data_IF_334849773522
#
_entry.id   IF_334849773522
#
_cell.length_a   1.000
_cell.length_b   1.000
_cell.length_c   1.000
_cell.angle_alpha   90.00
_cell.angle_beta   90.00
_cell.angle_gamma   90.00
#
_symmetry.space_group_name_H-M   'P 1'
#
loop_
_entity.id
_entity.type
_entity.pdbx_description
1 polymer ?
#
# COMPACT_ATOMS: atom_id res chain seq x y z
N UNK A 1 -14.45 23.99 1.10
CA UNK A 1 -14.50 22.39 1.64
C UNK A 1 -14.68 21.94 0.21
N UNK A 2 -14.12 20.89 0.56
CA UNK A 2 -14.05 20.17 -1.10
C UNK A 2 -15.21 19.68 -1.32
N UNK A 3 -15.62 19.61 -2.38
CA UNK A 3 -17.19 19.69 -2.94
C UNK A 3 -17.73 17.49 -2.29
N UNK A 4 -19.33 17.76 -2.41
CA UNK A 4 -19.51 16.53 -1.94
C UNK A 4 -19.47 15.20 -2.47
N UNK A 5 -19.35 15.82 -3.70
CA UNK A 5 -19.33 14.87 -5.03
C UNK A 5 -17.91 14.17 -4.87
N UNK A 6 -17.03 14.59 -4.54
CA UNK A 6 -15.56 14.05 -4.21
C UNK A 6 -15.17 13.41 -3.19
N UNK A 7 -16.31 13.62 -2.13
CA UNK A 7 -16.41 12.60 -1.13
C UNK A 7 -17.01 11.57 -1.44
N UNK A 8 -17.51 11.60 -1.97
CA UNK A 8 -18.97 10.65 -2.67
C UNK A 8 -17.76 9.79 -3.34
N UNK A 9 -17.09 10.03 -4.21
CA UNK A 9 -16.21 8.99 -5.20
C UNK A 9 -15.40 8.48 -4.51
N UNK A 10 -14.95 9.53 -3.54
CA UNK A 10 -13.48 8.53 -2.80
C UNK A 10 -14.54 7.19 -1.98
N UNK A 11 -15.36 7.77 -1.24
CA UNK A 11 -15.93 6.86 -0.11
C UNK A 11 -16.32 5.60 -1.31
N UNK A 12 -17.16 5.99 -1.98
CA UNK A 12 -17.27 4.91 -3.52
C UNK A 12 -16.19 3.89 -3.42
N UNK A 13 -15.24 4.20 -3.36
CA UNK A 13 -13.99 3.18 -3.68
C UNK A 13 -13.95 2.81 -2.08
N UNK A 14 -14.31 2.59 -1.10
CA UNK A 14 -13.85 2.39 -0.44
C UNK A 14 -15.27 0.91 -0.26
N UNK A 15 -16.44 1.11 -0.19
CA UNK A 15 -17.83 0.81 -0.64
C UNK A 15 -17.84 -0.85 -1.94
N UNK A 16 -16.78 0.09 -2.40
CA UNK A 16 -16.61 -0.94 -4.06
C UNK A 16 -15.57 -1.93 -3.24
N UNK A 17 -14.23 -1.27 -2.81
CA UNK A 17 -13.31 -1.94 -2.69
C UNK A 17 -13.62 -3.11 -1.64
N UNK A 18 -14.12 -2.51 -0.77
CA UNK A 18 -14.87 -3.23 0.94
C UNK A 18 -15.74 -4.59 0.34
N UNK A 19 -16.93 -4.58 -0.61
CA UNK A 19 -17.48 -5.23 -0.84
C UNK A 19 -16.60 -6.47 -2.02
N UNK A 20 -15.56 -6.11 -2.86
CA UNK A 20 -15.12 -7.13 -3.99
C UNK A 20 -14.06 -7.67 -3.09
N UNK A 21 -13.53 -7.63 -1.80
CA UNK A 21 -12.41 -8.10 -1.37
C UNK A 21 -13.14 -8.63 -0.02
N UNK A 22 -13.17 -8.25 0.77
CA UNK A 22 -14.15 -8.43 2.61
C UNK A 22 -15.64 -9.03 2.15
N UNK A 23 -16.45 -8.23 0.89
CA UNK A 23 -17.61 -8.76 1.14
C UNK A 23 -17.88 -10.76 0.08
N UNK A 24 -17.27 -10.22 -0.22
CA UNK A 24 -16.95 -11.22 -1.80
C UNK A 24 -16.35 -12.67 -0.91
N UNK A 25 -15.03 -12.39 -0.47
CA UNK A 25 -14.13 -13.74 0.75
C UNK A 25 -15.62 -13.71 1.57
N UNK A 26 -16.00 -12.93 2.17
CA UNK A 26 -16.93 -13.69 3.54
C UNK A 26 -18.14 -14.48 2.93
N UNK A 27 -18.76 -13.80 2.09
CA UNK A 27 -20.00 -14.69 1.44
C UNK A 27 -19.41 -15.99 0.72
N UNK A 28 -18.58 -16.08 0.01
CA UNK A 28 -18.35 -17.73 -0.37
C UNK A 28 -17.27 -18.26 0.78
N UNK A 29 -17.58 -18.12 1.98
CA UNK A 29 -16.59 -18.97 3.36
C UNK A 29 -15.16 -19.04 3.20
N UNK A 30 -14.48 -17.88 2.60
CA UNK A 30 -13.10 -17.84 2.59
C UNK A 30 -12.44 -17.74 3.81
N UNK A 31 -12.95 -16.90 4.78
CA UNK A 31 -12.31 -16.81 5.89
C UNK A 31 -12.88 -18.19 6.86
N UNK A 32 -13.62 -18.64 6.74
CA UNK A 32 -14.00 -20.11 7.44
C UNK A 32 -13.33 -21.01 7.11
N UNK A 33 -13.21 -21.16 6.15
CA UNK A 33 -11.85 -22.11 5.31
C UNK A 33 -9.97 -21.77 6.17
N UNK A 34 -10.18 -20.42 6.38
CA UNK A 34 -8.91 -19.75 6.79
C UNK A 34 -8.86 -19.92 8.32
N UNK A 35 -9.80 -20.07 8.90
CA UNK A 35 -10.51 -19.93 10.48
C UNK A 35 -10.10 -21.98 10.58
N UNK A 36 -10.43 -22.70 10.12
CA UNK A 36 -10.43 -24.01 9.94
C UNK A 36 -8.90 -24.74 9.93
N UNK A 37 -8.07 -23.74 9.27
CA UNK A 37 -6.99 -24.09 9.55
C UNK A 37 -6.21 -23.41 10.47
N UNK A 38 -6.77 -22.53 10.99
CA UNK A 38 -6.38 -22.08 12.87
C UNK A 38 -7.02 -23.29 13.89
N UNK A 39 -7.86 -23.53 13.78
CA UNK A 39 -8.37 -24.87 14.91
C UNK A 39 -8.80 -26.22 14.87
N UNK A 40 -8.50 -26.51 13.67
CA UNK A 40 -9.43 -27.83 12.80
C UNK A 40 -7.94 -28.88 12.28
N UNK A 41 -7.22 -28.14 12.24
CA UNK A 41 -5.66 -29.01 11.45
C UNK A 41 -4.79 -30.15 11.20
N UNK A 42 -5.60 -30.93 12.66
CA UNK A 42 -5.34 -31.79 12.92
C UNK A 42 -5.00 -33.71 11.92
N UNK A 43 -5.46 -33.17 10.71
CA UNK A 43 -5.73 -34.22 9.75
C UNK A 43 -4.92 -34.14 8.63
N UNK A 44 -3.96 -35.31 8.23
CA UNK A 44 -3.07 -35.38 7.40
C UNK A 44 -3.32 -34.94 6.13
N UNK A 45 -4.36 -35.39 5.62
CA UNK A 45 -5.22 -34.56 4.30
C UNK A 45 -5.16 -32.82 4.44
N UNK A 46 -5.50 -32.63 5.74
CA UNK A 46 -5.87 -30.75 5.48
C UNK A 46 -4.36 -30.35 5.67
N UNK A 47 -3.17 -30.71 6.16
CA UNK A 47 -2.15 -29.93 6.15
C UNK A 47 -1.36 -29.64 5.48
N UNK A 48 -2.10 -30.27 3.33
CA UNK A 48 -1.79 -30.13 2.32
C UNK A 48 -2.66 -28.31 2.06
N UNK A 49 -3.75 -28.77 2.61
CA UNK A 49 -4.25 -27.25 2.50
C UNK A 49 -4.12 -25.87 2.83
N UNK A 50 -3.42 -26.24 4.05
CA UNK A 50 -2.92 -25.24 5.11
C UNK A 50 -1.46 -24.49 5.26
N UNK A 51 -1.11 -23.26 4.70
CA UNK A 51 0.18 -23.42 4.22
C UNK A 51 1.14 -23.42 5.96
N UNK A 52 0.66 -22.96 6.78
CA UNK A 52 0.93 -22.52 7.96
C UNK A 52 1.54 -23.67 8.87
N UNK A 53 -0.16 -24.25 9.08
CA UNK A 53 -0.67 -25.46 10.13
C UNK A 53 -0.36 -25.31 11.14
N UNK A 54 -1.49 -24.31 11.56
CA UNK A 54 -0.93 -23.62 12.80
C UNK A 54 -1.89 -24.76 14.14
N UNK A 55 -1.60 -25.75 13.40
CA UNK A 55 -2.00 -27.36 14.79
C UNK A 55 -1.46 -26.88 15.94
N UNK A 56 0.44 -27.14 15.61
CA UNK A 56 1.53 -26.98 17.12
C UNK A 56 1.35 -25.60 17.85
N UNK A 57 2.26 -26.22 19.15
CA UNK A 57 2.28 -25.65 20.21
C UNK A 57 2.83 -24.05 19.89
N UNK A 58 3.50 -23.41 19.03
CA UNK A 58 4.22 -22.50 18.30
C UNK A 58 3.73 -21.95 18.18
N UNK A 59 2.29 -21.80 17.32
CA UNK A 59 1.28 -20.81 17.14
C UNK A 59 0.38 -20.28 17.70
N UNK A 60 -0.02 -20.82 18.72
CA UNK A 60 -1.52 -21.09 19.35
C UNK A 60 -1.21 -19.70 20.68
N UNK A 61 -0.27 -19.46 21.01
CA UNK A 61 -0.25 -17.96 21.78
C UNK A 61 1.00 -17.32 21.70
N UNK A 62 0.61 -16.20 20.66
CA UNK A 62 1.59 -14.78 20.35
C UNK A 62 1.54 -14.30 21.51
N UNK A 63 -0.10 -13.69 21.96
CA UNK A 63 0.18 -12.77 23.48
C UNK A 63 -0.82 -14.04 24.29
N UNK A 64 -1.23 -14.77 24.15
CA UNK A 64 -1.53 -15.43 25.23
C UNK A 64 -3.40 -14.83 24.95
N UNK A 65 -3.57 -13.75 24.16
CA UNK A 65 -4.70 -13.33 24.70
C UNK A 65 -5.78 -13.92 23.21
N UNK A 66 -7.36 -14.25 23.38
CA UNK A 66 -7.84 -14.94 22.14
C UNK A 66 -8.09 -14.09 21.51
N UNK A 67 -8.30 -12.75 21.66
CA UNK A 67 -8.87 -11.53 21.35
C UNK A 67 -7.69 -10.82 19.94
N UNK A 68 -6.57 -10.85 20.39
CA UNK A 68 -5.67 -10.65 19.58
C UNK A 68 -4.46 -11.79 18.73
N UNK A 69 -4.80 -12.74 18.95
CA UNK A 69 -3.92 -14.22 19.07
C UNK A 69 -4.93 -14.40 18.03
N UNK A 70 -6.37 -14.58 17.59
CA UNK A 70 -7.42 -15.12 16.61
C UNK A 70 -7.14 -14.14 15.15
N UNK A 71 -7.23 -12.56 15.22
CA UNK A 71 -7.19 -11.93 14.21
C UNK A 71 -5.90 -11.93 13.60
N UNK A 72 -4.71 -12.00 14.17
CA UNK A 72 -3.03 -12.00 13.98
C UNK A 72 -3.13 -13.08 12.73
N UNK A 73 -3.42 -14.55 13.97
CA UNK A 73 -3.30 -15.69 13.10
C UNK A 73 -4.12 -15.97 11.69
N UNK A 74 -5.33 -15.57 11.90
CA UNK A 74 -6.05 -15.58 10.31
C UNK A 74 -4.99 -14.57 9.56
N UNK A 75 -4.99 -13.30 9.74
CA UNK A 75 -4.01 -12.28 9.07
C UNK A 75 -2.78 -13.26 8.53
N UNK A 76 -2.31 -14.29 9.14
CA UNK A 76 -1.01 -14.74 8.82
C UNK A 76 -1.49 -15.63 7.61
N UNK A 77 -2.25 -16.68 8.31
CA UNK A 77 -2.81 -17.77 7.27
C UNK A 77 -2.89 -17.40 5.75
N UNK A 78 -3.83 -16.03 5.76
CA UNK A 78 -4.52 -15.65 4.85
C UNK A 78 -3.08 -15.09 3.74
N UNK A 79 -2.01 -14.39 4.25
CA UNK A 79 -0.81 -14.04 3.46
C UNK A 79 -0.22 -15.04 2.89
N UNK A 80 -0.05 -16.23 3.47
CA UNK A 80 0.41 -17.54 3.26
C UNK A 80 -0.25 -18.28 2.27
N UNK A 81 -1.36 -18.15 1.92
CA UNK A 81 -2.21 -18.30 0.69
C UNK A 81 -2.07 -17.44 -0.18
N UNK A 82 -1.85 -16.88 -0.31
CA UNK A 82 -1.66 -15.99 -0.98
C UNK A 82 -0.07 -16.13 -2.21
N UNK A 83 0.64 -16.84 -1.21
CA UNK A 83 2.05 -17.29 -1.15
C UNK A 83 2.37 -18.33 -1.50
N UNK A 84 0.91 -19.23 -1.90
CA UNK A 84 1.51 -20.81 -2.26
C UNK A 84 2.01 -21.11 -3.38
N UNK A 85 3.21 -21.96 -3.59
CA UNK A 85 3.46 -21.61 -5.07
C UNK A 85 2.53 -23.37 -5.99
N UNK A 86 2.40 -23.24 -6.85
CA UNK A 86 1.63 -24.60 -7.93
C UNK A 86 2.47 -25.42 -7.43
N UNK A 87 1.75 -26.48 -7.34
CA UNK A 87 2.47 -27.81 -7.19
C UNK A 87 3.64 -28.77 -8.33
N UNK A 88 2.61 -28.04 -9.53
CA UNK A 88 3.47 -28.50 -10.92
C UNK A 88 4.73 -27.82 -11.28
N UNK A 89 4.84 -26.16 -10.65
CA UNK A 89 5.75 -25.66 -10.69
C UNK A 89 7.33 -26.00 -10.28
N UNK A 90 8.04 -26.89 -10.70
CA UNK A 90 9.78 -26.83 -10.54
C UNK A 90 10.27 -25.71 -10.75
N UNK A 91 11.10 -25.11 -9.59
CA UNK A 91 11.33 -23.83 -8.94
C UNK A 91 10.95 -22.74 -9.30
N UNK A 92 10.84 -21.18 -9.78
CA UNK A 92 10.06 -19.84 -9.42
C UNK A 92 8.63 -20.28 -10.17
N UNK A 93 7.99 -19.57 -8.92
CA UNK A 93 6.54 -18.97 -10.06
C UNK A 93 6.39 -18.26 -9.95
N UNK A 94 7.01 -17.93 -11.86
CA UNK A 94 7.08 -16.48 -12.34
C UNK A 94 5.39 -16.09 -11.92
N UNK A 95 4.74 -16.36 -12.45
CA UNK A 95 3.11 -15.65 -12.51
C UNK A 95 3.14 -15.36 -11.20
N UNK A 96 3.04 -15.98 -10.06
CA UNK A 96 2.63 -15.47 -9.03
C UNK A 96 3.67 -14.63 -8.55
N UNK A 97 4.54 -14.83 -8.56
CA UNK A 97 6.13 -13.76 -8.43
C UNK A 97 5.61 -12.23 -8.87
N UNK A 98 5.17 -12.11 -9.99
CA UNK A 98 4.89 -10.88 -10.87
C UNK A 98 3.85 -10.15 -10.03
N UNK A 99 2.66 -11.00 -10.21
CA UNK A 99 1.12 -10.49 -9.57
C UNK A 99 1.66 -9.63 -8.07
N UNK A 100 2.48 -10.92 -7.36
CA UNK A 100 2.32 -10.42 -5.72
C UNK A 100 3.25 -8.79 -6.30
N UNK A 101 4.87 -9.18 -6.52
CA UNK A 101 5.78 -8.23 -6.70
C UNK A 101 4.70 -6.95 -7.24
N UNK A 102 4.02 -6.88 -8.22
CA UNK A 102 3.76 -5.66 -8.73
C UNK A 102 2.30 -4.94 -7.61
N UNK A 103 1.45 -5.77 -7.80
CA UNK A 103 0.66 -5.57 -6.36
C UNK A 103 1.41 -4.95 -4.79
N UNK A 104 2.44 -5.33 -4.05
CA UNK A 104 3.00 -4.63 -3.70
C UNK A 104 3.92 -3.64 -3.97
N UNK A 105 4.24 -3.07 -5.04
CA UNK A 105 4.89 -1.78 -5.54
C UNK A 105 3.76 -0.65 -5.26
N UNK A 106 2.77 -1.40 -6.16
CA UNK A 106 1.61 0.01 -6.21
C UNK A 106 0.94 0.19 -5.11
N UNK A 107 1.03 -1.03 -3.84
CA UNK A 107 0.88 -0.41 -2.37
C UNK A 107 1.35 -0.26 -1.39
N UNK A 108 2.75 -0.42 -1.84
CA UNK A 108 4.11 0.75 -1.01
C UNK A 108 3.78 1.87 -1.77
N UNK A 109 3.80 2.12 -3.07
CA UNK A 109 3.20 4.20 -3.53
C UNK A 109 2.25 4.67 -2.95
N UNK A 110 1.49 3.50 -2.36
CA UNK A 110 -0.08 3.95 -1.90
C UNK A 110 0.34 4.88 0.20
N UNK A 111 0.82 3.65 0.67
CA UNK A 111 1.06 3.63 1.85
C UNK A 111 2.32 4.72 2.22
N UNK A 112 3.43 5.08 1.19
CA UNK A 112 4.22 6.19 0.87
C UNK A 112 3.68 7.33 1.44
N UNK A 113 2.71 7.73 0.26
CA UNK A 113 1.79 8.68 0.04
C UNK A 113 0.96 9.68 1.28
N UNK A 114 0.39 8.15 2.10
CA UNK A 114 0.06 8.59 3.24
C UNK A 114 1.08 9.03 4.31
N UNK A 115 1.82 7.94 4.47
CA UNK A 115 3.39 8.30 5.55
C UNK A 115 3.54 9.38 5.11
N UNK A 116 4.17 10.00 4.03
CA UNK A 116 4.25 11.51 3.46
C UNK A 116 3.37 12.64 4.04
N UNK A 117 2.15 12.29 3.76
CA UNK A 117 1.17 13.37 4.24
C UNK A 117 1.07 13.42 5.56
N UNK A 118 1.38 12.35 6.26
CA UNK A 118 1.30 12.62 8.12
C UNK A 118 2.43 13.10 8.54
N UNK A 119 3.41 13.43 7.39
CA UNK A 119 4.60 14.17 7.88
C UNK A 119 4.40 15.59 7.72
N UNK A 120 3.63 15.86 7.03
CA UNK A 120 3.21 17.26 6.84
C UNK A 120 2.80 18.28 7.74
N UNK A 121 3.71 19.99 8.31
CA UNK A 121 3.44 21.00 9.43
C UNK A 121 1.94 20.70 9.78
N UNK A 122 0.92 20.57 8.45
CA UNK A 122 -0.48 21.04 8.91
C UNK A 122 -1.22 19.69 9.42
N UNK A 123 -0.58 18.31 9.53
CA UNK A 123 -1.18 17.39 9.94
C UNK A 123 -0.84 17.48 11.35
N UNK A 124 0.40 17.43 11.59
CA UNK A 124 0.87 17.72 13.33
C UNK A 124 0.18 17.68 14.26
N UNK A 125 0.33 16.93 15.21
CA UNK A 125 -0.80 16.76 16.43
C UNK A 125 -2.41 16.82 16.01
N UNK A 126 -2.41 15.77 14.67
CA UNK A 126 -3.84 15.67 14.06
C UNK A 126 -3.92 14.24 14.18
N UNK A 127 -4.97 13.47 13.90
CA UNK A 127 -5.01 12.18 13.36
C UNK A 127 -4.19 11.72 12.23
N UNK A 128 -4.09 12.82 11.60
CA UNK A 128 -3.80 12.43 10.13
C UNK A 128 -2.02 12.03 10.14
N UNK A 129 -1.49 12.58 11.66
CA UNK A 129 -0.05 12.23 11.45
C UNK A 129 0.23 10.91 12.29
N UNK A 130 -0.67 10.31 12.56
CA UNK A 130 -0.84 8.86 13.73
C UNK A 130 -0.77 7.53 12.38
N UNK A 131 0.21 7.91 11.24
CA UNK A 131 0.84 6.90 10.04
C UNK A 131 0.44 5.44 10.90
N UNK A 132 1.49 5.21 11.38
CA UNK A 132 1.24 3.75 11.84
C UNK A 132 -0.26 3.19 12.65
N UNK A 133 -1.14 4.09 13.18
CA UNK A 133 -2.24 3.50 13.89
C UNK A 133 -3.02 3.37 12.99
N UNK A 134 -3.61 4.53 11.66
CA UNK A 134 -3.99 3.39 10.56
C UNK A 134 -3.67 2.49 10.19
N UNK A 135 -2.28 2.88 10.16
CA UNK A 135 -1.14 1.11 9.53
C UNK A 135 -1.82 -0.13 10.32
N UNK A 136 -2.19 -0.32 11.61
CA UNK A 136 -2.53 -1.46 12.19
C UNK A 136 -3.97 -1.29 12.03
N UNK A 137 -4.92 -0.37 11.63
CA UNK A 137 -5.97 -0.39 11.65
C UNK A 137 -6.48 -1.21 10.33
N UNK A 138 -5.33 -1.06 8.83
CA UNK A 138 -5.97 -1.24 7.73
C UNK A 138 -5.68 -2.88 7.48
N UNK A 139 -4.54 -2.80 8.46
CA UNK A 139 -4.22 -4.76 8.64
C UNK A 139 -4.71 -5.46 9.05
N UNK A 140 -5.80 -4.89 9.96
CA UNK A 140 -6.75 -5.46 10.58
C UNK A 140 -8.65 -5.68 9.78
N UNK A 141 -8.46 -4.61 8.45
CA UNK A 141 -9.67 -4.42 7.85
C UNK A 141 -9.57 -4.79 6.50
N UNK A 142 -8.95 -3.71 6.16
CA UNK A 142 -8.53 -3.44 4.29
C UNK A 142 -7.80 -1.87 3.82
N UNK A 143 -6.61 -2.45 3.52
CA UNK A 143 -6.31 -0.56 3.10
C UNK A 143 -7.26 -0.15 1.97
N UNK A 144 -8.16 -0.35 1.52
CA UNK A 144 -9.06 -0.05 0.52
C UNK A 144 -10.63 0.15 0.91
N UNK A 145 -11.15 0.41 2.39
CA UNK A 145 -11.80 0.80 2.98
C UNK A 145 -10.92 2.10 3.85
N UNK A 146 -10.00 1.77 4.15
CA UNK A 146 -8.96 2.85 5.65
C UNK A 146 -8.65 4.12 4.92
N UNK A 147 -7.92 4.04 3.45
CA UNK A 147 -7.34 4.57 2.29
C UNK A 147 -7.88 5.67 2.06
N UNK A 148 -9.62 5.24 1.88
CA UNK A 148 -10.31 6.51 1.24
C UNK A 148 -11.17 6.99 2.42
N UNK A 149 -11.32 6.65 3.91
CA UNK A 149 -11.83 7.34 4.82
C UNK A 149 -10.30 7.84 5.30
N UNK A 150 -9.47 7.62 5.44
CA UNK A 150 -7.82 8.76 5.44
C UNK A 150 -7.43 10.26 4.72
N UNK A 151 -8.25 9.47 3.38
CA UNK A 151 -8.26 10.74 2.52
C UNK A 151 -9.49 11.61 2.62
N UNK A 152 -10.56 11.10 2.56
CA UNK A 152 -11.67 12.25 3.07
C UNK A 152 -11.29 13.03 4.93
N UNK A 153 -10.79 12.33 5.52
CA UNK A 153 -10.58 12.94 6.43
C UNK A 153 -9.36 13.89 6.45
N UNK A 154 -8.88 13.78 5.37
CA UNK A 154 -7.54 14.68 5.17
C UNK A 154 -8.25 16.34 4.57
N UNK A 155 -9.51 15.58 3.55
CA UNK A 155 -10.19 16.94 3.05
C UNK A 155 -11.14 17.63 3.38
N UNK A 156 -11.49 17.07 4.83
CA UNK A 156 -12.25 17.64 5.39
C UNK A 156 -11.61 18.60 6.57
N UNK A 157 -10.83 18.09 7.10
CA UNK A 157 -9.32 18.61 8.18
C UNK A 157 -8.74 19.67 7.81
N UNK A 158 -8.02 19.44 6.48
CA UNK A 158 -7.19 20.15 5.47
C UNK A 158 -7.66 21.95 5.33
N UNK A 159 -7.32 22.60 5.54
CA UNK A 159 -7.50 24.29 5.24
C UNK A 159 -8.11 24.02 3.84
N UNK A 160 -9.16 24.62 3.10
CA UNK A 160 -9.78 25.10 2.07
C UNK A 160 -8.65 25.86 1.10
N UNK A 161 -7.98 26.21 1.39
CA UNK A 161 -6.91 27.09 1.20
C UNK A 161 -5.88 26.78 2.19
N UNK A 162 -4.73 25.76 0.94
CA UNK A 162 -3.78 25.33 1.75
C UNK A 162 -2.82 26.91 1.85
N UNK A 163 -2.88 27.56 3.22
CA UNK A 163 -1.49 28.13 3.67
C UNK A 163 -0.09 27.48 3.69
N UNK A 164 0.99 28.23 2.78
CA UNK A 164 1.87 27.71 2.19
C UNK A 164 2.48 27.11 3.41
N UNK A 165 2.50 27.28 4.93
CA UNK A 165 3.49 26.71 5.75
C UNK A 165 2.80 24.96 6.11
N UNK A 166 1.57 25.01 5.80
CA UNK A 166 0.73 23.41 5.88
C UNK A 166 1.38 22.17 5.16
N UNK A 167 1.98 22.59 3.85
CA UNK A 167 2.27 21.66 3.16
C UNK A 167 3.61 21.41 3.34
N UNK A 168 4.85 22.49 3.86
CA UNK A 168 6.12 21.95 4.36
C UNK A 168 5.99 20.52 5.43
N UNK A 169 7.13 19.75 5.44
CA UNK A 169 7.37 19.07 6.18
C UNK A 169 9.09 19.09 6.36
N UNK A 170 9.30 19.01 7.53
CA UNK A 170 11.15 18.90 7.98
C UNK A 170 11.59 17.78 6.86
N UNK A 171 12.89 18.37 6.26
CA UNK A 171 13.25 17.89 5.59
C UNK A 171 14.34 16.55 5.46
N UNK A 172 14.62 16.72 7.46
CA UNK A 172 15.07 15.25 7.51
C UNK A 172 14.25 14.40 7.81
N UNK A 173 12.93 14.23 8.06
CA UNK A 173 12.20 13.12 7.90
C UNK A 173 11.58 12.79 6.77
N UNK A 174 11.82 13.75 5.23
CA UNK A 174 11.43 13.64 4.50
C UNK A 174 12.55 12.79 3.86
N UNK A 175 13.58 13.36 4.18
CA UNK A 175 14.86 12.43 3.89
C UNK A 175 14.86 11.02 4.36
N UNK A 176 14.78 10.87 5.14
CA UNK A 176 14.72 9.35 6.16
C UNK A 176 13.26 8.61 5.62
N UNK A 177 12.56 8.92 4.97
CA UNK A 177 11.06 8.24 4.91
C UNK A 177 11.48 7.50 3.65
N UNK A 178 12.55 7.34 2.56
CA UNK A 178 13.21 6.53 1.44
C UNK A 178 13.51 5.12 2.51
N UNK A 179 14.21 5.61 3.51
CA UNK A 179 15.07 4.05 4.35
C UNK A 179 14.17 3.88 5.50
N UNK A 180 13.42 4.61 6.01
CA UNK A 180 12.41 4.01 6.60
C UNK A 180 12.01 2.99 5.81
N UNK A 181 11.17 3.52 4.54
CA UNK A 181 10.23 2.54 4.10
C UNK A 181 11.22 1.16 3.72
N UNK A 182 12.10 1.33 2.97
CA UNK A 182 13.25 0.31 2.87
C UNK A 182 12.93 -0.56 3.70
N UNK A 183 13.61 -0.44 5.34
CA UNK A 183 13.92 -1.57 6.22
C UNK A 183 12.48 -2.01 6.38
N UNK A 184 11.39 -0.94 6.26
CA UNK A 184 9.84 -1.88 7.41
C UNK A 184 9.02 -2.17 6.49
N UNK A 185 9.61 -2.32 5.01
CA UNK A 185 8.50 -2.71 4.02
C UNK A 185 8.94 -3.41 2.81
N UNK A 186 9.88 -2.82 2.45
CA UNK A 186 10.56 -3.62 0.83
C UNK A 186 11.49 -4.60 1.50
N UNK A 187 12.10 -4.59 2.33
CA UNK A 187 13.07 -5.73 2.94
C UNK A 187 12.12 -6.97 3.43
N UNK A 188 11.11 -6.74 4.00
CA UNK A 188 10.23 -7.93 4.54
C UNK A 188 9.55 -8.32 3.39
N UNK A 189 9.25 -7.60 2.43
CA UNK A 189 8.48 -7.89 1.26
C UNK A 189 9.14 -9.07 0.41
N UNK A 190 10.74 -8.77 0.17
CA UNK A 190 11.32 -9.61 -0.42
C UNK A 190 11.42 -11.03 -0.07
N UNK A 191 11.37 -10.49 1.66
CA UNK A 191 11.30 -12.00 2.32
C UNK A 191 9.59 -13.19 1.77
N UNK A 192 8.86 -12.15 1.95
CA UNK A 192 7.67 -12.78 1.24
C UNK A 192 7.41 -13.41 0.33
N UNK A 193 8.58 -12.85 -0.86
CA UNK A 193 8.66 -13.70 -2.19
C UNK A 193 9.05 -14.67 -2.19
N UNK A 194 10.51 -14.89 -1.23
CA UNK A 194 10.83 -16.15 -0.90
C UNK A 194 10.00 -17.93 -1.18
N UNK A 195 9.21 -17.63 -0.78
CA UNK A 195 8.40 -19.26 -0.78
C UNK A 195 7.79 -19.10 -2.23
N UNK A 196 7.86 -18.04 -3.34
CA UNK A 196 7.38 -18.11 -4.80
C UNK A 196 8.72 -18.67 -5.57
N UNK A 197 9.90 -18.48 -4.99
CA UNK A 197 11.43 -18.50 -5.60
C UNK A 197 11.89 -20.22 -5.41
N UNK A 198 12.02 -20.27 -4.01
CA UNK A 198 12.30 -21.53 -3.24
C UNK A 198 11.39 -22.17 -2.32
N UNK A 199 11.44 -23.46 -1.96
CA UNK A 199 11.23 -24.27 -1.40
C UNK A 199 11.76 -23.77 -0.01
N UNK A 200 10.84 -23.22 0.71
CA UNK A 200 10.93 -22.98 2.30
C UNK A 200 10.51 -23.45 3.19
N UNK A 201 10.82 -23.94 4.16
CA UNK A 201 10.17 -24.59 5.29
C UNK A 201 8.85 -23.82 5.81
N UNK A 202 7.81 -24.70 6.94
CA UNK A 202 6.88 -24.17 7.39
C UNK A 202 7.23 -22.72 8.17
N UNK A 203 8.12 -22.86 8.60
CA UNK A 203 8.43 -21.98 10.05
C UNK A 203 8.92 -20.45 9.41
N UNK A 204 9.87 -20.98 8.10
CA UNK A 204 10.17 -19.79 7.35
C UNK A 204 9.32 -18.60 6.91
N UNK A 205 8.02 -19.94 6.33
CA UNK A 205 6.94 -18.95 5.56
C UNK A 205 6.08 -18.62 7.36
N UNK A 206 6.22 -18.69 8.29
CA UNK A 206 5.26 -18.20 9.51
C UNK A 206 6.30 -16.87 9.68
N UNK A 207 7.50 -17.03 9.61
CA UNK A 207 8.57 -16.05 10.00
C UNK A 207 8.24 -15.01 8.95
N UNK A 208 8.51 -14.87 7.60
CA UNK A 208 8.45 -14.26 6.94
C UNK A 208 6.84 -13.22 7.21
N UNK A 209 5.79 -13.91 7.23
CA UNK A 209 4.37 -13.17 6.97
C UNK A 209 4.41 -12.65 8.31
N UNK A 210 4.86 -13.11 9.47
CA UNK A 210 4.89 -12.25 10.71
C UNK A 210 5.58 -11.08 10.58
N UNK A 211 6.89 -11.07 10.24
CA UNK A 211 7.52 -9.81 10.27
C UNK A 211 7.35 -8.69 9.37
N UNK A 212 6.27 -9.36 8.48
CA UNK A 212 5.87 -8.39 7.21
C UNK A 212 4.28 -7.44 7.59
N UNK A 213 3.73 -7.74 8.74
CA UNK A 213 2.60 -7.59 9.22
C UNK A 213 2.89 -6.00 10.10
N UNK A 214 3.54 -6.31 10.56
CA UNK A 214 3.62 -4.87 11.80
C UNK A 214 4.29 -3.45 11.17
N UNK A 215 4.44 -3.80 9.81
CA UNK A 215 5.61 -2.87 8.77
C UNK A 215 5.11 -1.79 9.49
N UNK A 216 3.94 -1.09 9.18
CA UNK A 216 3.50 0.20 9.84
C UNK A 216 3.93 1.12 10.84
N UNK A 217 4.10 -0.10 11.99
CA UNK A 217 4.94 0.43 13.53
C UNK A 217 6.33 0.35 13.47
N UNK A 218 7.17 -0.58 11.99
CA UNK A 218 8.41 -0.73 12.38
C UNK A 218 8.67 1.10 11.74
N UNK A 219 7.91 1.25 10.30
CA UNK A 219 8.26 2.49 9.74
C UNK A 219 8.16 3.88 10.75
N UNK A 220 7.16 3.78 11.35
CA UNK A 220 6.52 5.02 12.92
C UNK A 220 7.64 4.72 13.38
N UNK A 221 8.56 3.58 14.04
CA UNK A 221 9.44 3.76 15.34
C UNK A 221 11.14 4.17 14.81
N UNK A 222 11.08 3.40 13.22
CA UNK A 222 12.32 3.79 12.97
C UNK A 222 12.40 5.55 12.53
N UNK A 223 11.63 6.01 11.94
CA UNK A 223 11.05 7.57 11.82
C UNK A 223 11.36 8.34 13.21
N UNK A 224 10.65 7.80 14.50
CA UNK A 224 10.99 8.76 15.46
C UNK A 224 12.31 8.36 16.09
N UNK A 225 12.87 7.35 16.17
CA UNK A 225 14.63 7.23 16.64
C UNK A 225 15.11 7.80 15.77
N UNK A 226 14.75 7.97 14.47
CA UNK A 226 15.81 8.37 13.74
C UNK A 226 15.81 10.16 13.76
N UNK A 227 14.58 10.56 14.31
CA UNK A 227 14.09 11.68 14.34
C UNK A 227 15.25 12.43 15.64
N UNK A 228 15.00 11.92 17.12
CA UNK A 228 15.59 11.64 18.32
C UNK A 228 17.42 11.90 17.40
N UNK A 229 18.15 11.01 16.89
CA UNK A 229 19.08 11.44 16.45
C UNK A 229 19.34 12.19 15.78
N UNK A 230 18.69 12.96 14.89
CA UNK A 230 18.46 14.18 13.77
C UNK A 230 18.87 15.29 14.83
N UNK A 231 17.83 15.29 15.77
CA UNK A 231 17.72 16.40 16.59
C UNK A 231 18.92 16.57 17.77
N UNK A 232 19.28 15.40 18.26
CA UNK A 232 20.92 15.22 18.92
C UNK A 232 21.96 15.63 18.67
N UNK A 233 22.08 15.68 16.63
CA UNK A 233 23.24 16.43 16.20
C UNK A 233 22.97 17.66 15.38
N UNK A 234 21.80 18.49 15.56
CA UNK A 234 21.08 19.82 15.15
C UNK A 234 21.34 20.78 16.51
N UNK A 235 21.61 20.42 18.06
CA UNK A 235 21.71 21.11 18.89
C UNK A 235 20.18 21.63 19.44
N UNK A 236 19.83 22.37 20.65
CA UNK A 236 18.75 22.42 20.47
C UNK A 236 18.15 24.47 20.03
N UNK A 237 18.96 24.60 18.94
CA UNK A 237 18.77 25.83 18.37
C UNK A 237 18.20 25.45 17.04
N UNK A 238 16.62 25.13 17.00
CA UNK A 238 16.00 25.98 15.90
C UNK A 238 14.36 25.38 16.25
N UNK A 239 14.24 26.41 16.93
CA UNK A 239 12.21 26.44 16.79
C UNK A 239 12.41 26.43 15.42
N UNK A 240 11.02 25.20 15.19
CA UNK A 240 10.02 24.84 13.99
C UNK A 240 9.56 26.57 12.84
N UNK A 241 10.27 27.10 13.44
CA UNK A 241 9.80 28.54 12.73
C UNK A 241 10.35 29.06 11.52
N UNK A 242 11.54 28.41 11.06
CA UNK A 242 12.22 28.38 10.40
C UNK A 242 12.82 27.86 9.37
N UNK A 243 11.80 26.90 8.40
CA UNK A 243 12.49 25.52 7.46
C UNK A 243 12.51 26.37 6.11
N UNK A 244 13.62 26.42 5.92
CA UNK A 244 14.13 26.81 4.08
C UNK A 244 13.16 26.03 3.20
N UNK A 245 12.30 26.44 2.78
CA UNK A 245 11.48 25.71 1.58
C UNK A 245 12.57 25.42 0.28
N UNK A 246 13.52 25.60 -0.03
CA UNK A 246 14.48 25.05 -0.69
C UNK A 246 15.17 23.56 -0.43
N UNK A 247 15.37 23.26 1.20
CA UNK A 247 15.85 22.31 1.59
C UNK A 247 14.84 21.48 1.58
N UNK A 248 13.43 21.73 2.12
CA UNK A 248 11.88 21.00 1.68
C UNK A 248 12.15 20.55 0.54
N UNK A 249 11.80 21.34 -0.74
CA UNK A 249 11.81 21.20 -1.91
C UNK A 249 13.06 19.71 -2.31
N UNK A 250 14.33 20.21 -1.80
CA UNK A 250 15.09 19.16 -2.21
C UNK A 250 15.00 17.66 -1.56
N UNK A 251 14.24 17.66 -0.14
CA UNK A 251 13.67 16.86 0.29
C UNK A 251 12.59 15.39 -0.45
N UNK A 252 11.93 16.11 -0.72
CA UNK A 252 10.48 15.92 -0.83
C UNK A 252 11.11 16.25 -2.69
N UNK A 253 11.57 16.28 -3.06
CA UNK A 253 12.00 15.58 -4.79
C UNK A 253 12.49 14.38 -4.51
N UNK A 254 13.26 14.37 -3.58
CA UNK A 254 14.20 12.97 -3.20
C UNK A 254 13.11 11.61 -2.86
N UNK A 255 12.05 12.54 -2.24
CA UNK A 255 11.19 11.11 -1.82
C UNK A 255 10.27 10.57 -2.60
N UNK A 256 10.03 11.69 -3.65
CA UNK A 256 8.77 11.62 -4.77
C UNK A 256 10.01 10.79 -5.87
N UNK A 257 11.29 11.10 -6.18
CA UNK A 257 11.45 10.23 -7.75
C UNK A 257 12.03 8.77 -6.37
N UNK A 258 12.28 8.93 -5.44
CA UNK A 258 12.54 7.11 -4.23
C UNK A 258 11.27 6.20 -4.65
N UNK A 259 9.78 6.74 -5.01
CA UNK A 259 8.77 6.07 -4.74
C UNK A 259 7.95 5.95 -6.43
N UNK A 260 8.58 6.90 -7.06
CA UNK A 260 8.47 6.86 -8.18
C UNK A 260 8.82 5.79 -9.19
N UNK A 261 10.60 6.28 -9.15
CA UNK A 261 11.19 4.86 -9.60
C UNK A 261 10.59 3.26 -8.82
N UNK A 262 10.66 3.02 -7.94
CA UNK A 262 9.86 1.94 -7.74
C UNK A 262 8.28 1.40 -7.96
N UNK A 263 7.51 2.16 -8.19
CA UNK A 263 6.56 2.01 -8.57
C UNK A 263 6.12 1.87 -10.42
N UNK A 264 6.87 2.95 -10.80
CA UNK A 264 6.92 2.69 -12.56
C UNK A 264 7.86 1.81 -12.48
N UNK A 265 8.93 1.66 -12.04
CA UNK A 265 10.27 0.54 -12.05
C UNK A 265 9.59 -0.65 -12.41
N UNK A 266 8.73 -1.37 -11.13
CA UNK A 266 8.27 -2.36 -11.20
C UNK A 266 7.08 -2.66 -12.49
N UNK A 267 6.14 -1.73 -12.16
CA UNK A 267 5.42 -1.40 -13.69
C UNK A 267 5.65 -1.90 -15.10
N UNK A 268 7.04 -0.82 -15.51
CA UNK A 268 7.71 -1.57 -16.43
C UNK A 268 8.43 -2.83 -16.74
N UNK A 269 8.79 -3.29 -15.49
CA UNK A 269 9.48 -4.78 -15.43
C UNK A 269 8.08 -5.49 -15.67
N UNK A 270 6.94 -5.65 -15.09
CA UNK A 270 6.05 -6.50 -15.19
C UNK A 270 5.17 -6.38 -16.45
N UNK A 271 4.84 -5.18 -17.57
CA UNK A 271 4.49 -5.41 -18.51
C UNK A 271 5.70 -5.67 -19.57
N UNK A 272 6.63 -5.30 -19.43
CA UNK A 272 7.86 -6.04 -20.17
C UNK A 272 8.41 -7.29 -20.45
N UNK A 273 8.02 -8.13 -19.19
CA UNK A 273 7.48 -9.75 -18.53
C UNK A 273 6.58 -10.06 -19.26
N UNK A 274 5.51 -9.68 -19.52
CA UNK A 274 4.21 -10.41 -20.10
C UNK A 274 4.49 -9.66 -21.65
N UNK A 275 5.15 -8.48 -22.47
CA UNK A 275 5.29 -8.53 -23.61
C UNK A 275 6.21 -9.46 -24.25
N UNK A 276 7.30 -9.87 -23.74
CA UNK A 276 8.66 -10.73 -23.72
C UNK A 276 7.52 -12.24 -23.66
N UNK A 277 6.66 -12.45 -23.04
CA UNK A 277 6.01 -13.59 -23.08
C UNK A 277 5.03 -14.19 -24.20
N UNK A 278 4.66 -12.80 -24.22
CA UNK A 278 3.46 -12.93 -25.77
C UNK A 278 4.41 -12.77 -27.15
N UNK A 279 5.87 -12.82 -26.67
CA UNK A 279 6.98 -12.39 -27.70
C UNK A 279 6.88 -14.29 -27.93
N UNK A 280 7.04 -15.28 -27.11
CA UNK A 280 7.77 -16.61 -26.59
C UNK A 280 9.11 -16.13 -26.20
N UNK A 281 9.66 -14.96 -25.77
CA UNK A 281 11.25 -14.58 -25.45
C UNK A 281 11.34 -14.95 -23.71
N UNK A 282 9.98 -15.64 -22.85
CA UNK A 282 10.40 -15.94 -21.31
C UNK A 282 9.47 -16.73 -21.18
N UNK A 283 9.05 -17.82 -20.18
CA UNK A 283 8.08 -17.69 -19.97
C UNK A 283 6.93 -17.80 -20.14
N UNK A 284 5.90 -18.68 -19.76
CA UNK A 284 4.49 -18.30 -20.79
C UNK A 284 3.81 -17.84 -19.04
N UNK A 285 3.64 -16.21 -19.08
CA UNK A 285 2.71 -15.91 -18.24
C UNK A 285 1.61 -14.81 -18.82
N UNK A 286 0.42 -15.05 -18.38
CA UNK A 286 -1.19 -14.10 -18.37
C UNK A 286 -1.22 -13.30 -17.69
N UNK A 287 -0.84 -12.20 -18.11
CA UNK A 287 -1.32 -10.50 -18.20
C UNK A 287 -2.43 -10.54 -16.99
N UNK A 288 -3.67 -11.45 -17.77
CA UNK A 288 -4.79 -11.38 -17.17
C UNK A 288 -4.43 -11.74 -15.43
N UNK A 289 -3.59 -12.94 -15.41
CA UNK A 289 -3.38 -13.35 -14.21
C UNK A 289 -2.66 -12.60 -13.12
N UNK A 290 -2.53 -11.65 -14.04
CA UNK A 290 -1.42 -10.69 -12.84
C UNK A 290 -2.34 -9.50 -13.22
N UNK A 291 -2.61 -9.07 -14.24
CA UNK A 291 -3.47 -7.51 -13.72
C UNK A 291 -4.63 -7.30 -13.89
N UNK A 292 -5.31 -8.22 -14.44
CA UNK A 292 -6.95 -8.39 -14.76
C UNK A 292 -7.42 -8.07 -12.99
N UNK A 293 -8.19 -7.12 -12.96
CA UNK A 293 -9.68 -7.29 -11.75
C UNK A 293 -10.69 -8.25 -12.09
N UNK A 294 -10.96 -9.39 -11.03
CA UNK A 294 -11.59 -10.55 -10.71
C UNK A 294 -12.90 -9.92 -11.24
N UNK A 295 -14.20 -11.08 -11.96
CA UNK A 295 -15.60 -10.61 -11.90
C UNK A 295 -15.98 -10.37 -10.54
N UNK A 296 -16.99 -9.16 -10.08
CA UNK A 296 -17.79 -9.00 -9.15
C UNK A 296 -18.96 -10.16 -9.41
N UNK A 297 -19.16 -10.54 -10.10
CA UNK A 297 -20.65 -11.03 -10.56
C UNK A 297 -19.86 -12.44 -10.36
N UNK A 298 -18.90 -12.88 -11.13
CA UNK A 298 -18.26 -14.71 -10.69
C UNK A 298 -17.10 -14.31 -10.28
N UNK A 299 -17.06 -13.92 -8.65
CA UNK A 299 -15.78 -13.73 -8.18
C UNK A 299 -15.10 -15.13 -8.13
N UNK A 300 -13.63 -15.50 -7.82
CA UNK A 300 -13.09 -16.70 -7.70
C UNK A 300 -13.43 -17.29 -6.52
N UNK A 301 -14.74 -18.47 -6.80
CA UNK A 301 -15.44 -18.69 -5.52
C UNK A 301 -14.85 -20.21 -5.06
N UNK A 302 -14.66 -20.06 -3.62
CA UNK A 302 -14.43 -21.30 -3.24
C UNK A 302 -16.25 -22.22 -3.72
N UNK A 303 -16.49 -22.63 -4.50
CA UNK A 303 -17.46 -23.45 -4.79
C UNK A 303 -18.20 -24.12 -3.84
N UNK A 304 -19.25 -23.69 -2.75
CA UNK A 304 -20.07 -24.47 -2.10
C UNK A 304 -19.47 -25.28 -1.11
N UNK A 305 -18.73 -25.55 0.11
CA UNK A 305 -18.34 -26.56 0.76
C UNK A 305 -18.35 -27.89 0.35
N UNK A 306 -17.86 -28.76 -0.16
CA UNK A 306 -17.33 -30.19 -0.68
C UNK A 306 -17.37 -29.85 -2.18
N UNK A 307 -16.21 -30.68 -3.22
CA UNK A 307 -15.30 -31.35 -2.21
C UNK A 307 -14.10 -30.33 -1.79
N UNK A 308 -13.30 -30.53 -0.62
CA UNK A 308 -12.40 -29.34 -0.17
C UNK A 308 -11.90 -28.48 -1.21
N UNK A 309 -11.58 -27.60 -0.86
CA UNK A 309 -10.79 -26.18 -1.56
C UNK A 309 -9.48 -27.08 -2.03
N UNK A 310 -9.15 -26.99 -3.10
CA UNK A 310 -7.80 -27.27 -3.96
C UNK A 310 -6.43 -25.96 -3.74
N UNK A 311 -5.62 -26.45 -3.14
CA UNK A 311 -4.44 -25.40 -2.71
C UNK A 311 -4.75 -24.11 -3.50
N UNK A 312 -4.86 -24.15 -4.86
CA UNK A 312 -4.75 -23.55 -5.71
C UNK A 312 -5.57 -22.16 -5.79
N UNK A 313 -7.41 -22.45 -5.45
CA UNK A 313 -8.33 -21.75 -5.38
C UNK A 313 -8.37 -21.02 -4.32
N UNK A 314 -7.37 -21.11 -2.97
CA UNK A 314 -7.21 -20.30 -2.10
C UNK A 314 -6.31 -19.12 -2.28
N UNK A 315 -5.12 -19.33 -2.90
CA UNK A 315 -4.02 -18.11 -4.12
C UNK A 315 -4.98 -17.43 -4.87
N UNK A 316 -5.57 -17.71 -5.47
CA UNK A 316 -6.79 -17.21 -6.83
C UNK A 316 -7.78 -16.05 -5.52
N UNK A 317 -8.09 -16.22 -4.79
CA UNK A 317 -8.93 -15.47 -3.86
C UNK A 317 -8.37 -14.55 -3.11
N UNK A 318 -6.96 -14.98 -2.88
CA UNK A 318 -5.96 -13.79 -1.92
C UNK A 318 -5.54 -13.06 -2.96
N UNK A 319 -5.15 -13.28 -3.97
CA UNK A 319 -4.46 -12.40 -5.59
C UNK A 319 -6.35 -11.42 -5.47
N UNK A 320 -7.23 -12.32 -5.77
CA UNK A 320 -8.44 -11.36 -6.74
C UNK A 320 -8.62 -10.07 -5.28
N UNK A 321 -8.79 -10.92 -4.02
CA UNK A 321 -8.76 -9.77 -2.88
C UNK A 321 -7.37 -8.53 -2.87
N UNK A 322 -6.43 -9.09 -2.91
CA UNK A 322 -5.74 -8.37 -3.17
C UNK A 322 -5.41 -7.13 -4.15
N UNK A 323 -5.80 -7.01 -5.64
CA UNK A 323 -6.04 -6.71 -6.76
C UNK A 323 -7.11 -5.63 -6.46
N UNK A 324 -8.20 -6.03 -6.26
CA UNK A 324 -9.30 -5.18 -5.56
C UNK A 324 -9.06 -4.05 -4.28
N UNK A 325 -8.36 -4.77 -3.49
CA UNK A 325 -7.65 -4.09 -2.55
C UNK A 325 -6.54 -2.61 -3.31
N UNK A 326 -5.20 -3.12 -3.71
CA UNK A 326 -4.64 -1.79 -4.45
C UNK A 326 -5.31 -0.91 -5.21
N UNK A 327 -6.49 -1.64 -6.24
CA UNK A 327 -6.53 -0.69 -7.38
C UNK A 327 -7.91 0.47 -6.79
N UNK A 328 -8.38 0.21 -5.90
CA UNK A 328 -9.66 0.67 -5.16
C UNK A 328 -8.90 2.08 -4.43
N UNK A 329 -7.82 1.71 -3.68
CA UNK A 329 -6.95 2.36 -3.19
C UNK A 329 -6.63 2.81 -3.98
N UNK A 330 -5.66 2.67 -5.15
CA UNK A 330 -4.61 3.41 -6.42
C UNK A 330 -5.93 4.92 -6.66
N UNK A 331 -7.46 4.37 -7.14
CA UNK A 331 -8.44 5.32 -7.46
C UNK A 331 -8.99 6.04 -6.90
N UNK A 332 -8.82 5.97 -5.28
CA UNK A 332 -9.50 6.96 -4.61
C UNK A 332 -8.34 8.11 -4.22
N UNK A 333 -7.07 7.37 -4.32
CA UNK A 333 -6.20 8.50 -4.14
C UNK A 333 -5.78 9.48 -5.25
N UNK A 334 -5.70 8.78 -6.89
CA UNK A 334 -5.96 9.28 -7.92
C UNK A 334 -7.25 10.52 -7.71
N UNK A 335 -8.30 10.00 -7.28
CA UNK A 335 -8.96 11.28 -7.19
C UNK A 335 -8.87 11.89 -6.33
N UNK A 336 -8.81 11.65 -4.89
CA UNK A 336 -7.82 12.26 -3.67
C UNK A 336 -6.92 13.95 -4.74
N UNK A 337 -5.79 13.06 -5.34
CA UNK A 337 -4.69 13.98 -5.43
C UNK A 337 -5.14 14.79 -7.30
N UNK A 338 -5.81 14.43 -7.62
CA UNK A 338 -6.31 15.39 -8.87
C UNK A 338 -7.28 16.52 -8.07
N UNK A 339 -8.20 16.34 -7.37
CA UNK A 339 -9.05 17.65 -6.83
C UNK A 339 -7.41 17.96 -6.06
N UNK A 340 -6.95 17.95 -5.18
CA UNK A 340 -5.28 18.58 -4.94
C UNK A 340 -4.87 19.62 -6.18
N UNK A 341 -4.77 18.71 -6.76
CA UNK A 341 -3.88 19.35 -7.90
C UNK A 341 -4.69 20.82 -8.65
N UNK A 342 -6.10 20.30 -8.61
CA UNK A 342 -6.74 20.88 -9.20
C UNK A 342 -7.46 22.59 -8.39
N UNK A 343 -7.45 22.27 -7.03
CA UNK A 343 -7.74 23.37 -6.40
C UNK A 343 -6.02 24.08 -6.05
N UNK A 344 -5.05 23.68 -6.44
CA UNK A 344 -4.06 24.38 -6.44
C UNK A 344 -3.11 25.01 -7.41
N UNK A 345 -4.07 25.32 -8.84
CA UNK A 345 -3.88 25.92 -10.21
C UNK A 345 -4.54 26.53 -10.27
N UNK A 346 -4.45 28.01 -10.70
CA UNK A 346 -4.99 28.88 -11.36
C UNK A 346 -6.12 29.02 -11.87
N UNK A 347 -5.98 28.17 -13.43
CA UNK A 347 -6.88 27.94 -14.33
C UNK A 347 -7.03 26.78 -14.42
N UNK A 348 -7.75 25.46 -13.90
CA UNK A 348 -7.30 24.24 -13.91
C UNK A 348 -8.44 23.87 -14.76
N UNK A 349 -7.82 22.86 -15.98
CA UNK A 349 -8.83 22.05 -16.64
C UNK A 349 -9.28 20.78 -16.32
N UNK A 350 -10.35 20.07 -16.26
CA UNK A 350 -10.66 19.37 -15.12
C UNK A 350 -10.60 18.00 -16.29
N UNK A 351 -10.76 17.87 -17.80
CA UNK A 351 -10.67 17.21 -18.53
C UNK A 351 -9.26 17.12 -18.87
N UNK A 352 -8.59 18.10 -18.81
CA UNK A 352 -6.75 17.70 -18.53
C UNK A 352 -6.04 17.04 -17.64
N UNK A 353 -6.81 17.18 -16.07
CA UNK A 353 -6.37 16.52 -15.30
C UNK A 353 -7.32 14.87 -15.34
N UNK A 354 -8.12 14.61 -16.12
CA UNK A 354 -8.70 13.10 -16.10
C UNK A 354 -7.50 12.85 -17.49
N UNK A 355 -7.71 13.21 -18.64
CA UNK A 355 -6.41 12.89 -19.40
C UNK A 355 -5.37 12.43 -19.24
N UNK A 356 -4.81 13.22 -18.37
CA UNK A 356 -3.24 13.27 -17.39
C UNK A 356 -3.16 11.49 -16.80
N UNK A 357 -4.51 11.82 -15.77
CA UNK A 357 -4.73 10.86 -14.94
C UNK A 357 -4.45 9.53 -15.94
N UNK A 358 -5.40 9.55 -16.68
CA UNK A 358 -5.59 7.85 -17.60
C UNK A 358 -3.95 7.61 -18.20
N UNK A 359 -3.65 9.06 -18.36
CA UNK A 359 -2.15 8.55 -19.22
C UNK A 359 -0.86 8.19 -18.56
N UNK A 360 -0.57 8.90 -17.28
CA UNK A 360 0.00 8.20 -16.37
C UNK A 360 -0.24 6.84 -15.53
N UNK A 361 -1.38 6.63 -15.65
CA UNK A 361 -2.06 4.84 -15.10
C UNK A 361 -1.65 4.60 -16.32
N UNK A 362 -1.14 3.91 -17.56
CA UNK A 362 -0.96 3.47 -18.40
C UNK A 362 0.58 3.57 -18.19
N UNK A 363 1.47 4.65 -18.49
CA UNK A 363 3.27 4.85 -18.20
C UNK A 363 3.36 4.34 -17.14
N UNK A 364 3.00 4.23 -15.77
CA UNK A 364 3.89 4.06 -14.27
C UNK A 364 3.37 2.96 -13.44
N UNK A 365 1.37 2.43 -13.27
CA UNK A 365 0.41 1.62 -13.15
C UNK A 365 -0.40 2.68 -12.27
N UNK A 366 -1.38 1.87 -11.58
CA UNK A 366 -2.79 2.80 -11.10
C UNK A 366 -2.48 4.10 -9.59
N UNK A 367 -0.96 3.48 -9.11
CA UNK A 367 -0.70 4.34 -8.11
C UNK A 367 0.40 5.61 -8.79
N UNK A 368 0.65 5.64 -10.14
CA UNK A 368 1.54 6.87 -10.76
C UNK A 368 1.02 7.81 -10.71
N UNK A 369 -0.32 8.41 -11.50
CA UNK A 369 -1.09 9.69 -11.33
C UNK A 369 -1.41 9.80 -10.16
N UNK A 370 -1.47 9.46 -9.06
CA UNK A 370 -1.66 10.17 -7.54
C UNK A 370 -0.13 10.78 -7.35
N UNK A 371 0.96 9.82 -7.09
CA UNK A 371 2.36 10.42 -7.04
C UNK A 371 2.57 11.45 -7.80
N UNK A 372 2.57 11.36 -8.95
CA UNK A 372 2.60 12.77 -10.15
C UNK A 372 1.78 14.26 -9.88
N UNK A 373 0.23 13.58 -9.53
CA UNK A 373 -0.59 14.66 -9.12
C UNK A 373 0.02 15.69 -7.93
N UNK A 374 0.33 14.59 -6.52
CA UNK A 374 0.94 15.34 -6.06
C UNK A 374 1.94 16.16 -5.72
N UNK A 375 3.24 15.58 -6.65
CA UNK A 375 4.37 15.81 -6.52
C UNK A 375 4.12 17.47 -7.44
N UNK A 376 3.38 17.53 -8.66
CA UNK A 376 3.07 18.52 -9.02
C UNK A 376 2.67 19.38 -8.30
N UNK A 377 1.42 19.42 -7.29
CA UNK A 377 1.18 20.26 -6.33
C UNK A 377 1.86 20.94 -5.72
N UNK A 378 2.95 19.92 -5.05
CA UNK A 378 4.08 20.50 -4.22
C UNK A 378 5.05 21.46 -4.61
N UNK A 379 4.95 21.50 -5.85
CA UNK A 379 6.22 21.88 -6.91
C UNK A 379 5.87 23.07 -6.84
N UNK A 380 4.15 23.35 -7.53
CA UNK A 380 3.63 25.19 -7.78
C UNK A 380 3.42 25.57 -6.70
N UNK A 381 3.02 25.02 -5.26
CA UNK A 381 3.17 25.85 -4.18
C UNK A 381 4.40 26.32 -3.21
N UNK A 382 5.21 25.61 -3.47
CA UNK A 382 6.68 25.57 -3.06
C UNK A 382 7.26 26.66 -4.05
N UNK A 383 7.08 26.65 -5.34
CA UNK A 383 7.41 27.70 -6.59
C UNK A 383 6.92 29.35 -5.99
N UNK A 384 5.62 29.13 -5.69
CA UNK A 384 4.89 30.66 -4.75
C UNK A 384 5.22 31.01 -3.59
N UNK A 385 5.64 29.99 -2.67
CA UNK A 385 6.59 30.01 -1.77
C UNK A 385 8.03 30.99 -1.83
N UNK A 386 9.09 30.75 -2.80
CA UNK A 386 9.99 30.92 -3.15
C UNK A 386 10.23 32.22 -3.63
N UNK A 387 9.13 32.81 -4.87
CA UNK A 387 8.69 33.86 -5.18
C UNK A 387 8.45 35.00 -4.51
N UNK A 388 7.50 34.88 -3.67
CA UNK A 388 7.19 35.85 -2.37
C UNK A 388 8.36 36.00 -1.56
N UNK A 389 9.04 34.57 -0.87
CA UNK A 389 10.21 35.08 -0.44
C UNK A 389 11.41 36.24 -1.05
N UNK A 390 11.43 36.01 -2.44
CA UNK A 390 12.53 37.23 -3.53
C UNK A 390 11.70 38.16 -2.92
N UNK A 391 10.90 38.60 -3.47
CA UNK A 391 10.02 39.63 -3.70
C UNK A 391 9.90 40.56 -2.09
N UNK A 392 9.87 39.92 -0.87
CA UNK A 392 9.85 40.37 0.09
C UNK A 392 11.31 41.00 0.91
N UNK A 393 12.60 40.19 0.08
CA UNK A 393 13.92 40.97 -0.16
C UNK A 393 14.56 42.00 -0.31
N UNK A 394 13.66 42.54 -1.41
CA UNK A 394 13.92 43.50 -2.45
C UNK A 394 13.26 44.86 -1.51
N UNK A 395 12.82 44.68 -1.26
CA UNK A 395 11.94 46.04 -0.54
C UNK A 395 12.63 46.24 1.12
#
# INVERSE_FOLDING_TARGET
MAPKSIVCLILSCALLGGYASMGTSYRHGFFDAVRDCITNAKSPERSSLCPLDMSDSISRKLTGYQAVDEPVMLLLEFFAQGLKKHPESKGMDLEALLAFVYLAAQFCGAWYLIALEGLRFGNRGTILSWTGSFGIVFQSVTITIIAPIYLTLQLLLSPTIPQQAYLLADPCDLSLLPISTIISYIVPTIGLCLPLIFDVSREAKFIAVALWQPFPLYQTAIQRVSRLVCWSRRGKANNTAHIDPRACRKAMNRAYRFITTLAVGVHLAVFGTILASSMDLTDNVSGRHILALTSLTNPPTLALLSPHVSAMQSREIVVSFLRWDVYCTCLAMAIWTGYQLYSAQRAPSRVVICFNTIWWTILGGPIYPALRHLWERDAMVLDRMELFSSSLKIE
#
